data_IF_819574198537
#
_entry.id   IF_819574198537
#
_cell.length_a   1.000
_cell.length_b   1.000
_cell.length_c   1.000
_cell.angle_alpha   90.00
_cell.angle_beta   90.00
_cell.angle_gamma   90.00
#
_symmetry.space_group_name_H-M   'P 1'
#
loop_
_entity.id
_entity.type
_entity.pdbx_description
1 polymer ?
#
# COMPACT_ATOMS: atom_id res chain seq x y z
N UNK A 1 1.33 19.10 -24.55
CA UNK A 1 2.57 18.16 -24.56
C UNK A 1 1.87 17.80 -23.08
N UNK A 2 1.95 15.85 -23.36
CA UNK A 2 1.79 15.21 -22.22
C UNK A 2 2.97 14.57 -21.27
N UNK A 3 3.35 15.36 -20.32
CA UNK A 3 4.85 14.85 -19.57
C UNK A 3 4.92 13.39 -19.41
N UNK A 4 5.84 12.69 -19.64
CA UNK A 4 6.52 11.30 -19.26
C UNK A 4 6.49 10.74 -17.44
N UNK A 5 5.46 9.73 -17.71
CA UNK A 5 5.13 9.84 -16.28
C UNK A 5 6.65 9.33 -15.17
N UNK A 6 6.39 9.95 -14.16
CA UNK A 6 7.82 10.57 -13.45
C UNK A 6 8.58 9.31 -12.98
N UNK A 7 9.41 8.08 -13.49
CA UNK A 7 9.95 7.77 -12.89
C UNK A 7 10.03 7.47 -11.09
N UNK A 8 10.03 8.22 -10.55
CA UNK A 8 9.92 8.86 -9.00
C UNK A 8 8.48 8.12 -8.75
N UNK A 9 7.75 8.39 -8.73
CA UNK A 9 6.58 7.85 -8.74
C UNK A 9 6.57 5.96 -8.60
N UNK A 10 7.99 5.60 -8.58
CA UNK A 10 8.24 4.26 -8.09
C UNK A 10 8.24 3.99 -6.53
N UNK A 11 6.90 3.42 -6.20
CA UNK A 11 6.68 2.43 -4.88
C UNK A 11 6.07 2.73 -4.07
N UNK A 12 6.03 4.11 -3.72
CA UNK A 12 4.98 4.43 -1.85
C UNK A 12 3.64 3.71 -2.08
N UNK A 13 3.54 3.34 -3.15
CA UNK A 13 2.08 2.80 -3.29
C UNK A 13 2.45 0.92 -2.80
N UNK A 14 3.68 0.11 -2.97
CA UNK A 14 4.26 -0.99 -2.27
C UNK A 14 4.03 -1.02 -1.30
N UNK A 15 3.15 -0.09 0.03
CA UNK A 15 3.36 0.08 1.53
C UNK A 15 2.10 0.19 1.90
N UNK A 16 1.77 -1.13 2.69
CA UNK A 16 0.10 -1.06 3.90
C UNK A 16 0.27 0.23 4.43
N UNK A 17 -1.26 0.80 4.13
CA UNK A 17 -1.73 2.01 4.77
C UNK A 17 -2.04 2.16 6.07
N UNK A 18 -2.08 1.20 6.50
CA UNK A 18 -2.69 0.68 7.98
C UNK A 18 -1.22 -0.07 8.91
N UNK A 19 -0.35 -0.49 8.17
CA UNK A 19 0.80 -0.93 9.15
C UNK A 19 2.30 -0.34 8.22
N UNK A 20 2.17 0.28 7.46
CA UNK A 20 3.17 1.11 7.11
C UNK A 20 4.33 -0.39 6.63
N UNK A 21 4.01 -1.26 6.31
CA UNK A 21 5.24 -2.49 5.52
C UNK A 21 4.70 -2.62 4.41
N UNK A 22 5.82 -3.20 3.84
CA UNK A 22 5.83 -3.13 2.44
C UNK A 22 5.22 -4.19 1.81
N UNK A 23 3.85 -4.18 1.14
CA UNK A 23 3.05 -5.04 0.33
C UNK A 23 4.22 -6.48 0.41
N UNK A 24 4.90 -6.36 -0.58
CA UNK A 24 5.96 -7.44 -0.95
C UNK A 24 6.06 -8.09 0.20
N UNK A 25 6.09 -7.92 1.35
CA UNK A 25 6.89 -8.80 2.71
C UNK A 25 5.12 -9.04 3.71
N UNK A 26 3.71 -8.49 2.72
CA UNK A 26 2.46 -8.65 3.63
C UNK A 26 2.39 -10.31 3.69
N UNK A 27 1.50 -10.90 4.54
CA UNK A 27 1.42 -12.12 4.26
C UNK A 27 -0.08 -12.36 4.32
N UNK A 28 -0.93 -13.04 4.11
CA UNK A 28 -2.20 -13.09 3.66
C UNK A 28 -3.08 -12.38 5.15
N UNK A 29 -2.52 -13.14 6.16
CA UNK A 29 -3.10 -12.56 7.23
C UNK A 29 -2.64 -11.41 7.84
N UNK A 30 -2.22 -11.08 7.49
CA UNK A 30 -1.48 -9.51 7.89
C UNK A 30 -2.17 -8.61 7.31
N UNK A 31 -2.76 -8.94 5.42
CA UNK A 31 -3.53 -8.15 4.57
C UNK A 31 -5.12 -8.31 4.99
N UNK A 32 -5.63 -9.19 5.69
CA UNK A 32 -6.58 -9.38 6.49
C UNK A 32 -7.41 -8.97 6.95
N UNK A 33 -5.58 -8.80 8.29
CA UNK A 33 -6.25 -7.66 9.94
C UNK A 33 -6.21 -6.10 9.34
N UNK A 34 -4.93 -5.56 8.34
CA UNK A 34 -4.84 -4.71 8.01
C UNK A 34 -6.02 -4.05 6.73
N UNK A 35 -7.01 -5.29 5.64
CA UNK A 35 -8.35 -4.61 5.40
C UNK A 35 -9.47 -4.13 6.20
N UNK A 36 -9.29 -5.54 7.45
CA UNK A 36 -10.15 -5.49 8.48
C UNK A 36 -9.84 -3.74 9.57
N UNK A 37 -8.94 -3.42 9.85
CA UNK A 37 -8.67 -2.31 10.37
C UNK A 37 -8.91 -0.99 9.61
N UNK A 38 -8.47 -0.90 8.16
CA UNK A 38 -8.96 -0.42 7.40
C UNK A 38 -10.31 0.51 6.79
N UNK A 39 -11.17 -0.42 7.09
CA UNK A 39 -12.19 -0.73 7.11
C UNK A 39 -13.27 0.11 8.66
N UNK A 40 -12.61 -0.27 9.75
CA UNK A 40 -13.39 0.24 10.89
C UNK A 40 -12.70 1.87 10.76
N UNK A 41 -11.87 2.39 10.22
CA UNK A 41 -11.39 3.95 10.07
C UNK A 41 -12.20 4.36 9.24
N UNK A 42 -12.83 3.59 8.20
CA UNK A 42 -13.47 4.55 7.20
C UNK A 42 -14.89 5.08 7.52
#
# INVERSE_FOLDING_TARGET
MTAPPDPSISSDEDKCPICSKPLSTHTYEEQVACTAKKAALD
#
